data_IF_228589301821
#
_entry.id   IF_228589301821
#
_cell.length_a   1.000
_cell.length_b   1.000
_cell.length_c   1.000
_cell.angle_alpha   90.00
_cell.angle_beta   90.00
_cell.angle_gamma   90.00
#
_symmetry.space_group_name_H-M   'P 1'
#
loop_
_entity.id
_entity.type
_entity.pdbx_description
1 polymer ?
#
# COMPACT_ATOMS: atom_id res chain seq x y z
N UNK A 1 -6.35 -28.96 -0.29
CA UNK A 1 -6.43 -28.42 1.61
C UNK A 1 -5.63 -27.00 1.57
N UNK A 2 -6.68 -26.03 2.02
CA UNK A 2 -6.34 -24.57 2.20
C UNK A 2 -5.43 -24.42 2.96
N UNK A 3 -4.41 -23.23 2.62
CA UNK A 3 -2.70 -23.08 3.37
C UNK A 3 -2.89 -23.01 4.89
N UNK A 4 -3.20 -23.47 5.58
CA UNK A 4 -3.98 -23.04 7.29
C UNK A 4 -2.60 -22.54 7.98
N UNK A 5 -1.14 -22.51 7.54
CA UNK A 5 -0.17 -22.17 7.58
C UNK A 5 0.43 -20.79 7.05
N UNK A 6 -0.54 -20.16 5.95
CA UNK A 6 -0.28 -18.72 5.11
C UNK A 6 -1.14 -18.44 6.09
N UNK A 7 -2.38 -18.40 6.43
CA UNK A 7 -2.99 -17.60 6.86
C UNK A 7 -2.82 -16.92 8.51
N UNK A 8 -2.29 -18.24 9.16
CA UNK A 8 -1.20 -17.87 10.53
C UNK A 8 -0.26 -16.78 10.38
N UNK A 9 0.33 -17.27 9.53
CA UNK A 9 2.20 -16.67 9.19
C UNK A 9 1.51 -15.24 9.16
N UNK A 10 0.62 -14.81 7.99
CA UNK A 10 -0.07 -13.22 7.71
C UNK A 10 -1.01 -12.94 8.56
N UNK A 11 -1.70 -12.97 9.65
CA UNK A 11 -2.09 -12.76 10.43
C UNK A 11 -1.06 -12.55 11.91
N UNK A 12 -0.04 -13.32 12.20
CA UNK A 12 0.84 -13.05 13.45
C UNK A 12 1.85 -11.58 12.49
N UNK A 13 1.95 -11.73 10.96
CA UNK A 13 2.60 -10.28 10.84
C UNK A 13 1.71 -9.29 10.79
N UNK A 14 0.44 -8.94 10.47
CA UNK A 14 -0.36 -8.06 10.00
C UNK A 14 -0.57 -7.39 12.17
N UNK A 15 -0.70 -8.26 13.11
CA UNK A 15 -0.66 -8.42 14.70
C UNK A 15 0.40 -7.91 15.71
N UNK A 16 1.55 -7.97 14.58
CA UNK A 16 2.84 -7.49 15.22
C UNK A 16 3.31 -5.94 14.24
N UNK A 17 2.22 -5.78 13.26
CA UNK A 17 3.02 -4.82 12.27
C UNK A 17 2.34 -3.29 12.79
N UNK A 18 3.89 -2.45 12.94
CA UNK A 18 3.34 -0.95 12.67
C UNK A 18 2.59 -0.59 11.69
N UNK A 19 1.90 0.45 12.13
CA UNK A 19 0.90 1.87 11.14
C UNK A 19 1.56 2.11 9.80
N UNK A 20 2.86 1.99 9.49
CA UNK A 20 3.84 2.38 8.78
C UNK A 20 3.69 0.98 7.31
N UNK A 21 4.04 -0.01 8.25
CA UNK A 21 4.43 -1.68 7.81
C UNK A 21 2.83 -2.08 7.03
N UNK A 22 1.49 -1.91 7.87
CA UNK A 22 0.46 -1.91 7.37
C UNK A 22 -0.18 -1.15 6.01
N UNK A 23 0.29 0.47 6.29
CA UNK A 23 0.17 1.00 4.41
C UNK A 23 0.87 -0.06 3.97
N UNK A 24 2.16 -0.23 4.07
CA UNK A 24 3.15 -0.92 2.71
C UNK A 24 2.18 -2.03 2.47
N UNK A 25 2.08 -2.86 3.47
CA UNK A 25 1.16 -4.42 3.12
C UNK A 25 0.00 -3.63 2.17
N UNK A 26 -0.80 -3.40 2.46
CA UNK A 26 -1.78 -2.73 1.63
C UNK A 26 -1.47 -2.77 0.28
N UNK A 27 -0.67 -1.44 0.12
CA UNK A 27 -0.47 -1.55 -1.39
C UNK A 27 0.41 -3.03 -2.11
N UNK A 28 0.63 -3.85 -1.37
CA UNK A 28 1.65 -4.84 -1.96
C UNK A 28 0.30 -5.97 -1.86
N UNK A 29 -0.39 -5.78 -1.11
CA UNK A 29 -1.60 -7.10 -1.52
C UNK A 29 -2.58 -6.26 -2.06
N UNK A 30 -2.53 -5.20 -3.12
CA UNK A 30 -3.46 -4.66 -4.18
C UNK A 30 -2.99 -5.10 -5.60
N UNK A 31 -1.50 -4.65 -5.54
CA UNK A 31 -0.35 -5.54 -6.83
C UNK A 31 -0.54 -6.57 -6.68
N UNK A 32 -0.26 -7.63 -5.36
CA UNK A 32 -0.52 -9.03 -6.06
C UNK A 32 -2.06 -9.16 -6.40
N UNK A 33 -2.77 -8.34 -5.96
CA UNK A 33 -4.32 -8.98 -6.59
C UNK A 33 -4.49 -8.84 -8.19
N UNK A 34 -3.96 -7.50 -8.25
CA UNK A 34 -3.90 -6.68 -9.65
C UNK A 34 -2.87 -7.67 -10.41
N UNK A 35 -1.98 -8.23 -10.12
CA UNK A 35 -0.95 -8.98 -11.21
C UNK A 35 -1.96 -10.90 -11.04
N UNK A 36 -2.46 -10.89 -10.12
CA UNK A 36 -3.07 -12.47 -10.26
C UNK A 36 -4.45 -11.70 -11.19
N UNK A 37 -5.10 -10.63 -11.25
CA UNK A 37 -6.17 -10.06 -12.10
C UNK A 37 -5.54 -10.67 -13.98
N UNK A 38 -4.41 -10.35 -13.67
CA UNK A 38 -3.73 -10.46 -15.15
C UNK A 38 -3.62 -11.30 -16.14
N UNK A 39 -3.42 -12.27 -14.91
CA UNK A 39 -2.98 -13.99 -14.92
C UNK A 39 -4.03 -14.55 -15.39
N UNK A 40 -5.34 -14.63 -14.73
CA UNK A 40 -6.71 -15.27 -14.97
C UNK A 40 -7.32 -14.68 -16.42
N UNK A 41 -6.60 -12.71 -16.82
CA UNK A 41 -7.21 -13.10 -18.30
C UNK A 41 -6.44 -13.48 -18.91
N UNK A 42 -5.23 -14.16 -19.02
CA UNK A 42 -4.41 -14.79 -19.64
C UNK A 42 -4.85 -16.51 -19.61
N UNK A 43 -5.82 -16.63 -19.19
CA UNK A 43 -6.11 -18.20 -18.62
C UNK A 43 -8.11 -18.30 -19.22
N UNK A 44 -8.37 -17.04 -19.38
CA UNK A 44 -9.82 -16.81 -19.64
C UNK A 44 -10.68 -16.97 -18.81
N UNK A 45 -10.30 -17.08 -17.11
CA UNK A 45 -10.69 -17.20 -16.01
C UNK A 45 -11.59 -15.48 -15.70
N UNK A 46 -12.71 -15.75 -16.09
CA UNK A 46 -13.44 -14.55 -15.35
C UNK A 46 -13.43 -14.24 -14.20
N UNK A 47 -14.21 -15.70 -13.00
CA UNK A 47 -14.27 -15.59 -12.03
C UNK A 47 -13.45 -15.18 -10.76
N UNK A 48 -11.96 -15.69 -11.32
CA UNK A 48 -10.65 -15.65 -10.67
C UNK A 48 -10.44 -13.82 -10.98
N UNK A 49 -10.32 -13.40 -11.77
CA UNK A 49 -10.09 -12.22 -12.60
C UNK A 49 -10.84 -11.03 -11.74
N UNK A 50 -12.69 -11.29 -11.52
CA UNK A 50 -13.61 -10.65 -11.12
C UNK A 50 -12.71 -10.53 -9.77
N UNK A 51 -12.69 -11.70 -8.84
CA UNK A 51 -12.49 -11.92 -7.30
C UNK A 51 -11.53 -11.17 -7.00
N UNK A 52 -9.78 -10.52 -8.25
CA UNK A 52 -8.96 -10.13 -7.94
C UNK A 52 -9.21 -8.82 -8.09
N UNK A 53 -9.89 -8.50 -8.58
CA UNK A 53 -9.70 -7.14 -9.08
C UNK A 53 -10.77 -6.56 -7.91
N UNK A 54 -12.00 -7.13 -7.38
CA UNK A 54 -12.37 -6.46 -6.43
C UNK A 54 -12.00 -6.37 -5.22
N UNK A 55 -10.94 -7.47 -4.97
CA UNK A 55 -9.84 -7.10 -3.51
C UNK A 55 -9.25 -6.33 -3.79
N UNK A 56 -8.82 -6.11 -5.33
CA UNK A 56 -8.03 -4.84 -5.18
C UNK A 56 -8.57 -3.42 -4.88
N UNK A 57 -9.53 -3.47 -5.48
CA UNK A 57 -10.78 -2.40 -5.35
C UNK A 57 -10.99 -2.17 -3.94
N UNK A 58 -11.37 -3.15 -3.53
CA UNK A 58 -11.53 -2.76 -1.68
C UNK A 58 -10.28 -2.69 -0.79
N UNK A 59 -8.94 -2.59 -1.30
CA UNK A 59 -7.97 -2.34 -0.44
C UNK A 59 -8.25 -0.51 -0.65
N UNK A 60 -8.08 -0.45 -2.25
CA UNK A 60 -7.72 0.99 -2.76
C UNK A 60 -8.79 2.15 -2.05
N UNK A 61 -10.29 1.45 -1.83
CA UNK A 61 -11.13 2.07 -1.33
C UNK A 61 -10.66 2.56 0.31
N UNK A 62 -10.41 1.15 1.35
CA UNK A 62 -9.66 1.28 2.43
C UNK A 62 -8.80 2.61 2.60
N UNK A 63 -8.18 2.16 1.80
CA UNK A 63 -6.88 3.46 1.25
C UNK A 63 -7.25 5.29 1.47
N UNK A 64 -8.21 5.06 0.54
CA UNK A 64 -8.75 6.22 0.51
C UNK A 64 -9.59 6.88 1.43
N UNK A 65 -10.18 5.66 2.34
CA UNK A 65 -11.01 5.93 3.31
C UNK A 65 -9.98 6.25 4.82
N UNK A 66 -8.97 6.45 4.37
CA UNK A 66 -7.90 6.08 5.71
C UNK A 66 -7.72 7.26 5.65
N UNK A 67 -7.65 8.30 4.29
CA UNK A 67 -7.15 10.00 4.42
C UNK A 67 -7.65 10.46 5.44
N UNK A 68 -6.57 11.55 6.21
CA UNK A 68 -7.22 12.59 6.83
C UNK A 68 -6.80 13.79 6.11
N UNK A 69 -8.32 14.41 5.67
CA UNK A 69 -8.37 15.37 4.85
C UNK A 69 -8.16 16.90 6.19
N UNK A 70 -8.37 16.94 7.23
CA UNK A 70 -7.65 17.81 7.66
C UNK A 70 -6.43 18.33 8.38
N UNK A 71 -5.51 17.37 7.68
CA UNK A 71 -3.74 17.72 7.75
C UNK A 71 -3.60 16.87 6.32
N UNK A 72 -2.82 18.25 5.70
CA UNK A 72 -2.27 18.52 4.66
C UNK A 72 -4.06 17.96 3.28
N UNK A 73 -4.54 19.10 3.34
CA UNK A 73 -6.00 19.17 2.15
C UNK A 73 -5.66 18.54 1.13
N UNK A 74 -4.33 19.54 0.64
CA UNK A 74 -4.33 19.12 -1.11
C UNK A 74 -3.86 18.30 -1.33
N UNK A 75 -3.19 17.53 -0.72
CA UNK A 75 -2.37 16.01 -1.12
C UNK A 75 -3.45 15.10 -0.46
N UNK A 76 -4.25 14.92 0.40
CA UNK A 76 -5.39 14.31 0.79
C UNK A 76 -6.48 14.21 -0.68
N UNK A 77 -6.24 15.25 -1.13
CA UNK A 77 -7.72 15.27 -1.86
C UNK A 77 -7.06 14.80 -3.20
N UNK A 78 -5.38 14.90 -3.63
CA UNK A 78 -5.15 14.68 -4.85
C UNK A 78 -4.87 12.81 -4.83
N UNK A 79 -4.33 12.52 -3.68
CA UNK A 79 -4.47 11.44 -3.39
C UNK A 79 -5.95 10.31 -3.40
N UNK A 80 -6.87 10.84 -2.80
CA UNK A 80 -8.17 10.61 -3.06
C UNK A 80 -8.74 10.57 -4.80
N UNK A 81 -8.42 11.51 -5.47
CA UNK A 81 -8.87 11.55 -6.85
C UNK A 81 -7.64 10.37 -7.54
N UNK A 82 -6.63 10.32 -7.11
CA UNK A 82 -6.27 9.20 -7.79
C UNK A 82 -6.40 7.84 -7.46
N UNK A 83 -6.93 7.11 -6.24
CA UNK A 83 -7.22 6.02 -5.74
C UNK A 83 -8.98 6.14 -6.83
N UNK A 84 -9.70 7.15 -6.71
CA UNK A 84 -10.92 6.87 -7.48
C UNK A 84 -10.76 6.84 -8.95
N UNK A 85 -9.83 7.36 -9.72
CA UNK A 85 -9.32 7.00 -11.22
C UNK A 85 -8.46 5.62 -11.19
N UNK A 86 -7.81 5.26 -10.09
CA UNK A 86 -7.52 3.44 -10.05
C UNK A 86 -8.35 2.66 -10.06
N UNK A 87 -9.81 2.84 -9.23
CA UNK A 87 -10.90 1.85 -9.02
C UNK A 87 -11.47 2.23 -10.74
N UNK A 88 -11.87 3.40 -10.94
CA UNK A 88 -12.39 3.30 -12.52
C UNK A 88 -11.85 2.65 -13.54
N UNK A 89 -10.22 2.64 -13.50
CA UNK A 89 -9.31 1.75 -14.21
C UNK A 89 -9.24 0.11 -13.91
N UNK A 90 -10.02 -0.12 -12.74
CA UNK A 90 -9.86 -1.66 -12.25
C UNK A 90 -11.54 -2.07 -12.75
N UNK A 91 -11.92 -1.26 -12.54
CA UNK A 91 -13.53 -1.61 -12.93
C UNK A 91 -13.17 -1.69 -14.89
N UNK A 92 -13.43 -1.08 -15.29
CA UNK A 92 -13.28 -0.62 -16.79
C UNK A 92 -12.19 -2.16 -17.48
N UNK A 93 -11.43 -2.18 -16.80
CA UNK A 93 -10.27 -3.72 -16.99
C UNK A 93 -11.36 -5.17 -17.29
N UNK A 94 -12.47 -5.04 -15.81
CA UNK A 94 -12.93 -6.10 -15.38
C UNK A 94 -13.36 -6.50 -16.77
N UNK A 95 -14.87 -5.14 -17.28
CA UNK A 95 -16.05 -5.20 -18.06
C UNK A 95 -14.80 -5.57 -19.70
N UNK A 96 -13.51 -4.90 -19.64
CA UNK A 96 -13.31 -5.26 -21.45
C UNK A 96 -12.21 -6.59 -21.12
N UNK A 97 -11.75 -6.89 -19.91
CA UNK A 97 -10.38 -7.49 -19.63
C UNK A 97 -9.30 -7.19 -20.77
N UNK A 98 -9.31 -6.12 -20.31
CA UNK A 98 -7.97 -4.95 -20.35
C UNK A 98 -6.76 -4.83 -19.24
N UNK A 99 -5.78 -5.80 -19.66
CA UNK A 99 -4.77 -5.95 -18.92
C UNK A 99 -3.63 -4.82 -18.61
N UNK A 100 -3.73 -3.84 -19.72
CA UNK A 100 -2.94 -2.68 -19.89
C UNK A 100 -3.15 -1.90 -19.14
N UNK A 101 -4.56 -1.43 -18.84
CA UNK A 101 -5.52 -1.13 -17.73
C UNK A 101 -4.91 -1.21 -16.31
N UNK A 102 -5.04 -2.92 -16.31
CA UNK A 102 -4.52 -3.35 -14.58
C UNK A 102 -3.10 -2.98 -14.81
N UNK A 103 -2.03 -2.89 -15.89
CA UNK A 103 -0.75 -2.76 -15.94
C UNK A 103 -0.63 -0.61 -15.14
N UNK A 104 -1.14 -0.18 -15.87
CA UNK A 104 -1.19 1.25 -15.36
C UNK A 104 -1.22 1.50 -14.27
N UNK A 105 -2.30 0.75 -13.27
CA UNK A 105 -2.76 0.72 -12.16
C UNK A 105 -1.68 0.25 -11.30
N UNK A 106 -0.95 -1.00 -11.43
CA UNK A 106 0.12 -1.42 -11.06
C UNK A 106 1.09 -0.70 -10.68
N UNK A 107 1.90 -0.10 -11.65
CA UNK A 107 2.78 0.88 -11.84
C UNK A 107 2.30 2.36 -10.52
N UNK A 108 0.97 3.13 -10.80
CA UNK A 108 0.60 3.92 -10.04
C UNK A 108 0.74 3.34 -8.26
N UNK A 109 0.46 2.29 -8.24
CA UNK A 109 0.35 1.68 -7.09
C UNK A 109 1.84 1.68 -6.26
N UNK A 110 2.34 0.91 -6.96
CA UNK A 110 3.76 0.65 -7.30
C UNK A 110 5.23 1.95 -6.98
N UNK A 111 4.63 3.37 -7.72
CA UNK A 111 5.15 4.33 -7.69
C UNK A 111 4.33 4.97 -6.52
N UNK A 112 3.70 4.69 -6.04
CA UNK A 112 3.05 5.17 -4.37
C UNK A 112 3.56 4.33 -3.26
N UNK A 113 3.57 3.00 -3.32
CA UNK A 113 4.71 2.01 -2.34
C UNK A 113 5.84 2.71 -1.99
N UNK A 114 6.57 3.02 -3.06
CA UNK A 114 8.15 3.29 -3.28
C UNK A 114 7.52 4.76 -2.79
N UNK A 115 7.32 5.78 -3.17
CA UNK A 115 7.62 7.10 -2.09
C UNK A 115 7.29 6.91 -0.76
N UNK A 116 6.21 5.88 -0.49
CA UNK A 116 6.01 5.72 1.40
C UNK A 116 7.09 5.51 2.18
N UNK A 117 7.40 4.19 1.06
CA UNK A 117 8.72 3.57 1.90
C UNK A 117 10.16 4.55 1.98
N UNK A 118 9.98 5.18 0.99
CA UNK A 118 11.15 6.48 1.30
C UNK A 118 10.97 7.22 1.99
N UNK A 119 9.67 7.85 2.11
CA UNK A 119 9.38 8.98 3.29
C UNK A 119 9.27 8.47 4.84
N UNK A 120 9.01 6.89 4.78
CA UNK A 120 9.38 6.03 6.36
C UNK A 120 10.71 5.85 6.52
N UNK A 121 11.80 5.57 5.95
CA UNK A 121 12.86 5.54 6.05
C UNK A 121 14.12 6.78 6.27
N UNK A 122 13.22 7.84 5.60
CA UNK A 122 13.29 9.30 5.82
C UNK A 122 13.49 10.21 7.15
N UNK A 123 12.15 8.96 7.80
CA UNK A 123 11.63 9.80 9.00
C UNK A 123 12.20 8.93 9.88
N UNK A 124 12.49 7.92 9.66
CA UNK A 124 13.49 6.83 10.77
C UNK A 124 14.94 7.09 10.76
N UNK A 125 15.57 7.84 9.96
CA UNK A 125 16.61 8.19 9.92
C UNK A 125 17.48 9.89 10.72
N UNK A 126 16.20 10.90 10.50
CA UNK A 126 15.96 11.89 11.03
C UNK A 126 15.82 11.39 12.54
N UNK A 127 14.83 10.29 12.93
CA UNK A 127 14.55 10.12 14.65
C UNK A 127 15.89 10.18 15.60
N UNK A 128 16.24 9.21 14.45
CA UNK A 128 17.57 8.38 15.15
C UNK A 128 18.81 9.54 15.81
N UNK A 129 18.97 9.98 14.33
CA UNK A 129 20.12 11.24 14.33
C UNK A 129 19.93 12.46 15.26
N UNK A 130 18.20 12.47 15.59
CA UNK A 130 17.86 13.03 16.97
C UNK A 130 18.15 12.63 18.58
N UNK A 131 18.07 11.74 18.11
CA UNK A 131 18.27 10.90 19.48
C UNK A 131 19.72 10.65 19.99
N UNK A 132 20.81 10.76 19.12
CA UNK A 132 22.31 10.80 18.99
C UNK A 132 22.74 12.12 19.30
N UNK A 133 22.14 12.99 18.66
CA UNK A 133 21.99 14.70 19.69
C UNK A 133 22.34 14.72 20.92
N UNK A 134 20.97 14.23 21.19
CA UNK A 134 20.54 14.44 22.68
C UNK A 134 21.30 13.56 23.66
N UNK A 135 21.54 12.03 23.70
CA UNK A 135 22.85 11.29 24.59
C UNK A 135 24.19 12.04 24.25
N UNK A 136 24.09 12.96 23.50
CA UNK A 136 25.82 13.74 23.43
C UNK A 136 25.55 14.61 24.19
N UNK A 137 24.58 15.84 24.22
CA UNK A 137 24.21 16.88 25.03
C UNK A 137 24.41 16.33 26.29
N UNK A 138 23.70 15.47 26.72
CA UNK A 138 23.48 14.90 28.20
C UNK A 138 24.80 14.35 28.43
N UNK A 139 25.66 13.64 27.99
CA UNK A 139 26.94 13.22 28.31
C UNK A 139 28.04 14.34 28.47
N UNK A 140 27.97 15.54 27.56
CA UNK A 140 28.33 16.45 28.18
C UNK A 140 27.66 17.46 29.15
N UNK A 141 27.00 17.41 29.40
CA UNK A 141 26.37 17.88 30.67
C UNK A 141 26.63 17.55 31.80
N UNK A 142 27.08 15.67 32.13
CA UNK A 142 27.49 15.46 33.05
C UNK A 142 29.10 15.45 33.45
N UNK A 143 29.61 16.18 32.87
CA UNK A 143 30.46 15.82 32.64
C UNK A 143 31.67 17.49 33.25
N UNK A 144 30.94 18.46 33.70
CA UNK A 144 31.00 19.17 34.05
C UNK A 144 30.60 20.00 35.94
#
# INVERSE_FOLDING_TARGET
MVNAYSDNYLKNQIDSATKEQLLIMFYDGAIRFIARAIKAITENNNEQKTYCINKASAIISELSATLDHKIGEDIAADLASLYDYMNRELIRANINNNSDSLAIVTKLLTDLRDTWTEAIQSQNKSAESRSLLSDKVDSFSVSL
#
